data_IF_349042321929
#
_entry.id   IF_349042321929
#
_cell.length_a   1.000
_cell.length_b   1.000
_cell.length_c   1.000
_cell.angle_alpha   90.00
_cell.angle_beta   90.00
_cell.angle_gamma   90.00
#
_symmetry.space_group_name_H-M   'P 1'
#
loop_
_entity.id
_entity.type
_entity.pdbx_description
1 polymer ?
#
# COMPACT_ATOMS: atom_id res chain seq x y z
N UNK A 1 1.14 -4.32 16.79
CA UNK A 1 1.56 -2.85 16.70
C UNK A 1 1.61 -2.23 15.68
N UNK A 2 0.82 -1.23 15.48
CA UNK A 2 0.80 -0.16 13.92
C UNK A 2 1.16 0.70 14.32
N UNK A 3 2.62 1.59 13.51
CA UNK A 3 2.98 3.18 13.86
C UNK A 3 2.50 4.10 12.99
N UNK A 4 1.72 4.65 13.09
CA UNK A 4 2.10 5.60 11.99
C UNK A 4 3.33 6.62 11.87
N UNK A 5 4.28 6.77 10.77
CA UNK A 5 5.27 7.21 10.66
C UNK A 5 5.20 8.15 9.29
N UNK A 6 5.30 9.69 9.46
CA UNK A 6 5.39 10.35 8.29
C UNK A 6 7.09 11.08 7.82
N UNK A 7 7.84 10.65 8.62
CA UNK A 7 8.87 11.19 8.83
C UNK A 7 10.06 10.09 9.03
N UNK A 8 11.43 10.42 8.67
CA UNK A 8 12.37 9.25 8.78
C UNK A 8 12.61 8.97 10.51
N UNK A 9 13.07 9.71 11.33
CA UNK A 9 13.16 10.00 12.45
C UNK A 9 12.08 8.91 13.36
N UNK A 10 10.90 9.57 13.37
CA UNK A 10 9.69 8.42 13.28
C UNK A 10 10.19 6.66 13.18
N UNK A 11 10.07 6.39 11.80
CA UNK A 11 10.55 5.22 11.01
C UNK A 11 11.43 4.48 11.64
N UNK A 12 12.42 5.40 12.23
CA UNK A 12 13.64 4.61 12.65
C UNK A 12 13.32 4.03 14.02
N UNK A 13 12.28 4.88 14.90
CA UNK A 13 12.23 4.79 16.02
C UNK A 13 11.04 3.23 16.43
N UNK A 14 9.77 3.10 15.36
CA UNK A 14 9.50 2.30 15.18
C UNK A 14 9.98 0.75 14.79
N UNK A 15 10.93 1.07 13.49
CA UNK A 15 11.25 -0.18 13.33
C UNK A 15 12.85 -0.33 14.26
N UNK A 16 13.38 0.24 14.94
CA UNK A 16 14.19 -0.70 16.36
C UNK A 16 13.29 -0.94 17.18
N UNK A 17 12.19 -0.42 17.31
CA UNK A 17 10.66 -0.91 18.61
C UNK A 17 10.05 -2.26 18.15
N UNK A 18 10.78 -2.80 16.81
CA UNK A 18 9.79 -4.08 16.42
C UNK A 18 8.52 -3.92 16.36
N UNK A 19 7.86 -3.01 16.04
CA UNK A 19 6.73 -3.12 15.60
C UNK A 19 5.73 -3.74 14.71
N UNK A 20 4.44 -4.13 14.65
CA UNK A 20 4.16 -5.24 13.46
C UNK A 20 4.36 -4.48 12.42
N UNK A 21 3.63 -3.15 12.37
CA UNK A 21 3.83 -2.72 10.86
C UNK A 21 4.40 -0.82 11.18
N UNK A 22 4.88 -0.55 10.04
CA UNK A 22 5.01 0.82 9.54
C UNK A 22 3.77 1.88 8.88
N UNK A 23 2.81 2.18 8.85
CA UNK A 23 1.99 2.98 8.08
C UNK A 23 2.82 4.28 7.51
N UNK A 24 2.68 4.37 5.99
CA UNK A 24 3.02 5.29 5.18
C UNK A 24 4.50 5.11 4.97
N UNK A 25 5.25 5.10 5.76
CA UNK A 25 6.63 4.60 5.83
C UNK A 25 7.52 5.94 5.08
N UNK A 26 7.32 6.90 4.79
CA UNK A 26 8.13 8.26 4.32
C UNK A 26 9.16 8.32 4.53
N UNK A 27 9.89 9.01 3.25
CA UNK A 27 11.92 8.81 3.41
C UNK A 27 12.36 7.65 3.83
N UNK A 28 11.94 6.44 4.03
CA UNK A 28 12.86 5.42 4.50
C UNK A 28 14.06 5.20 3.56
N UNK A 29 15.10 5.00 4.19
CA UNK A 29 16.55 4.74 3.57
C UNK A 29 17.24 3.03 3.52
N UNK A 30 17.98 2.79 3.64
CA UNK A 30 18.38 1.37 3.51
C UNK A 30 18.52 1.10 4.37
N UNK A 31 19.25 1.46 5.51
CA UNK A 31 19.74 1.21 7.05
C UNK A 31 18.29 1.03 7.78
N UNK A 32 17.31 2.09 7.63
CA UNK A 32 16.04 1.34 8.75
C UNK A 32 15.18 0.69 7.59
N UNK A 33 15.57 0.37 6.57
CA UNK A 33 14.62 -1.17 5.68
C UNK A 33 15.51 -2.58 6.21
N UNK A 34 16.77 -2.07 6.55
CA UNK A 34 17.40 -2.97 6.89
C UNK A 34 17.04 -3.63 8.42
N UNK A 35 16.92 -2.56 9.13
CA UNK A 35 16.60 -2.49 10.54
C UNK A 35 14.61 -3.61 10.71
N UNK A 36 14.17 -2.71 9.80
CA UNK A 36 12.60 -3.37 9.66
C UNK A 36 12.61 -4.82 9.12
N UNK A 37 13.64 -5.03 7.95
CA UNK A 37 13.49 -6.67 7.49
C UNK A 37 14.35 -7.49 8.94
N UNK A 38 15.35 -6.86 9.83
CA UNK A 38 15.69 -7.56 10.59
C UNK A 38 14.89 -8.29 11.82
N UNK A 39 13.95 -6.83 11.88
CA UNK A 39 12.56 -7.23 13.07
C UNK A 39 11.73 -7.60 12.51
N UNK A 40 11.15 -7.99 11.26
CA UNK A 40 10.24 -8.52 10.58
C UNK A 40 9.32 -7.55 10.56
N UNK A 41 9.52 -6.10 10.67
CA UNK A 41 8.14 -5.23 10.49
C UNK A 41 7.86 -5.13 8.86
N UNK A 42 6.71 -4.86 8.81
CA UNK A 42 6.04 -4.84 7.70
C UNK A 42 5.92 -3.02 7.26
N UNK A 43 6.24 -2.86 5.96
CA UNK A 43 5.02 -1.73 5.81
C UNK A 43 4.26 -1.57 4.98
N UNK A 44 3.10 -0.84 5.39
CA UNK A 44 1.90 -0.68 4.70
C UNK A 44 1.58 0.57 3.82
N UNK A 45 1.92 0.68 2.83
CA UNK A 45 2.10 1.49 1.69
C UNK A 45 0.55 1.94 1.96
N UNK A 46 0.99 3.38 1.51
CA UNK A 46 -0.52 4.45 0.80
C UNK A 46 -0.21 5.52 0.01
N UNK A 47 0.02 5.03 -0.83
CA UNK A 47 0.87 5.43 -2.53
C UNK A 47 -1.06 6.52 -2.67
N UNK A 48 -1.65 5.67 -2.55
CA UNK A 48 -3.30 5.98 -3.06
C UNK A 48 -3.35 7.67 -2.55
N UNK A 49 -2.68 8.27 -1.02
CA UNK A 49 -2.89 9.17 -0.01
C UNK A 49 -2.30 10.48 -1.14
N UNK A 50 -1.26 10.40 -1.43
CA UNK A 50 0.16 11.38 -1.85
C UNK A 50 -0.74 11.31 -3.52
N UNK A 51 -1.00 10.55 -4.25
CA UNK A 51 -1.67 10.79 -5.59
C UNK A 51 -2.77 11.26 -5.50
N UNK A 52 -4.05 10.71 -4.27
CA UNK A 52 -5.07 11.56 -4.06
C UNK A 52 -4.81 13.18 -3.90
N UNK A 53 -3.89 13.57 -3.30
CA UNK A 53 -3.34 14.96 -2.90
C UNK A 53 -3.13 15.71 -4.19
N UNK A 54 -2.53 15.01 -4.86
CA UNK A 54 -2.54 15.53 -6.16
C UNK A 54 -3.91 16.24 -7.22
N UNK A 55 -4.94 15.20 -7.16
CA UNK A 55 -6.08 15.23 -7.13
C UNK A 55 -6.33 16.13 -6.88
N UNK A 56 -6.41 16.36 -5.22
CA UNK A 56 -7.44 16.98 -5.03
C UNK A 56 -6.74 18.19 -4.74
N UNK A 57 -5.51 18.88 -4.72
CA UNK A 57 -5.00 20.44 -5.04
C UNK A 57 -5.45 20.81 -6.12
N UNK A 58 -6.20 20.21 -7.27
CA UNK A 58 -6.87 21.02 -8.57
C UNK A 58 -7.95 20.96 -8.41
N UNK A 59 -8.98 20.42 -7.43
CA UNK A 59 -10.27 20.82 -6.92
C UNK A 59 -10.88 21.44 -5.93
N UNK A 60 -9.22 21.41 -5.04
CA UNK A 60 -10.41 22.20 -3.63
C UNK A 60 -10.05 23.92 -4.17
N UNK A 61 -10.31 24.58 -2.79
CA UNK A 61 -9.86 26.19 -2.64
C UNK A 61 -8.86 26.09 -1.34
N UNK A 62 -8.55 25.06 -0.57
CA UNK A 62 -7.98 25.18 0.48
C UNK A 62 -6.37 25.40 0.38
N UNK A 63 -6.27 26.85 0.60
CA UNK A 63 -4.60 27.19 0.60
C UNK A 63 -3.61 26.33 0.83
N UNK A 64 -3.70 25.20 1.85
CA UNK A 64 -2.25 24.35 2.35
C UNK A 64 -2.46 23.41 1.06
N UNK A 65 -3.41 23.10 0.19
CA UNK A 65 -3.26 22.42 -0.70
C UNK A 65 -2.94 23.04 -2.36
N UNK A 66 -3.27 24.46 -2.55
CA UNK A 66 -3.20 25.33 -3.58
C UNK A 66 -2.09 26.15 -3.78
N UNK A 67 -1.53 26.62 -3.08
CA UNK A 67 -0.56 27.60 -2.84
C UNK A 67 0.70 26.92 -3.19
N UNK A 68 1.44 27.47 -3.79
CA UNK A 68 2.68 26.68 -4.67
C UNK A 68 3.95 25.59 -2.99
N UNK A 69 3.84 26.35 -2.45
CA UNK A 69 4.32 25.62 -0.87
C UNK A 69 4.10 24.47 -0.92
N UNK A 70 2.62 24.05 -0.89
CA UNK A 70 1.39 23.07 -0.84
C UNK A 70 1.64 22.57 -1.38
N UNK A 71 1.53 22.72 -3.07
CA UNK A 71 1.97 21.36 -4.10
C UNK A 71 3.38 21.16 -4.31
N UNK A 72 4.46 22.09 -3.85
CA UNK A 72 5.44 21.43 -3.36
C UNK A 72 6.15 20.48 -2.64
N UNK A 73 5.10 20.25 -1.25
CA UNK A 73 5.10 19.83 -0.10
C UNK A 73 4.19 18.40 -0.85
N UNK A 74 3.27 18.57 -1.42
CA UNK A 74 2.69 17.11 -2.00
C UNK A 74 3.72 16.33 -2.70
N UNK A 75 4.02 17.03 -3.66
CA UNK A 75 5.28 16.23 -4.79
C UNK A 75 6.39 15.38 -3.94
N UNK A 76 6.79 16.60 -3.17
CA UNK A 76 8.25 15.82 -2.24
C UNK A 76 7.39 14.61 -1.70
N UNK A 77 6.73 14.46 -0.71
CA UNK A 77 5.84 13.73 -0.07
C UNK A 77 5.71 12.39 -0.72
N UNK A 78 5.17 12.60 -2.22
CA UNK A 78 5.27 11.02 -3.07
C UNK A 78 5.96 11.08 -3.63
N UNK A 79 7.23 11.66 -4.03
CA UNK A 79 8.47 11.36 -4.18
C UNK A 79 8.81 10.43 -3.19
N UNK A 80 9.00 10.97 -2.24
CA UNK A 80 9.73 10.04 -0.75
C UNK A 80 8.79 8.84 -0.51
N UNK A 81 7.69 8.45 -0.62
CA UNK A 81 7.06 7.56 -0.47
C UNK A 81 7.20 6.34 -1.50
N UNK A 82 7.23 6.66 -2.68
CA UNK A 82 8.07 6.20 -4.08
C UNK A 82 9.05 5.63 -3.77
N UNK A 83 10.35 6.53 -3.46
CA UNK A 83 11.83 6.28 -3.01
C UNK A 83 11.50 5.17 -1.85
N UNK A 84 10.87 4.97 -0.68
CA UNK A 84 10.94 4.00 0.09
C UNK A 84 10.41 2.58 -0.08
N UNK A 85 9.49 2.46 -1.40
CA UNK A 85 8.82 1.53 -1.85
C UNK A 85 9.82 0.83 -2.40
N UNK A 86 11.18 1.46 -3.34
CA UNK A 86 12.18 0.81 -3.46
C UNK A 86 13.23 0.35 -2.75
N UNK A 87 13.14 1.51 -1.98
CA UNK A 87 14.47 0.78 -0.33
C UNK A 87 13.85 -0.48 -0.18
N UNK A 88 12.62 -0.50 0.48
CA UNK A 88 11.74 -1.27 1.32
C UNK A 88 12.00 -2.62 0.19
N UNK A 89 11.66 -2.76 -0.91
CA UNK A 89 11.81 -3.83 -1.89
C UNK A 89 13.48 -4.58 -1.84
N UNK A 90 14.46 -3.42 -2.12
CA UNK A 90 15.91 -4.07 -1.99
C UNK A 90 16.06 -4.32 -0.90
N UNK A 91 15.61 -4.20 0.35
CA UNK A 91 15.96 -4.92 1.75
C UNK A 91 15.43 -5.82 1.51
N UNK A 92 14.29 -6.38 1.38
CA UNK A 92 13.10 -7.46 1.04
C UNK A 92 12.29 -7.35 2.81
N UNK A 93 11.81 -6.31 2.73
CA UNK A 93 10.87 -6.25 3.58
C UNK A 93 9.41 -6.28 3.11
N UNK A 94 8.85 -6.43 4.20
CA UNK A 94 7.33 -7.25 3.29
C UNK A 94 6.60 -6.23 3.22
N UNK A 95 5.84 -5.60 2.02
CA UNK A 95 4.88 -4.89 2.02
C UNK A 95 3.46 -5.36 1.89
N UNK A 96 2.89 -4.42 2.49
CA UNK A 96 1.56 -4.44 2.59
C UNK A 96 0.69 -3.51 1.70
N UNK A 97 -0.50 -3.59 1.38
CA UNK A 97 -1.18 -2.51 1.28
C UNK A 97 -2.50 -1.47 2.11
N UNK A 98 -2.20 -0.69 2.04
CA UNK A 98 -3.35 0.73 2.64
C UNK A 98 -4.01 1.64 1.69
N UNK A 99 -5.00 2.21 2.41
CA UNK A 99 -5.50 3.03 1.43
C UNK A 99 -5.64 4.51 1.78
N UNK A 100 -5.72 4.25 3.52
CA UNK A 100 -5.54 5.66 4.17
C UNK A 100 -7.02 6.13 4.04
N UNK A 101 -7.90 5.29 3.79
CA UNK A 101 -9.47 6.24 3.23
C UNK A 101 -9.92 7.34 3.71
N UNK A 102 -10.72 8.44 3.00
CA UNK A 102 -10.30 9.63 4.13
C UNK A 102 -9.46 10.87 4.08
N UNK A 103 -8.68 10.22 3.62
CA UNK A 103 -7.22 11.28 4.16
C UNK A 103 -7.48 12.19 2.07
N UNK A 104 -7.67 13.07 2.19
CA UNK A 104 -7.80 13.74 1.04
C UNK A 104 -8.99 13.34 0.14
N UNK A 105 -8.60 12.97 -1.12
CA UNK A 105 -10.02 12.23 -2.31
C UNK A 105 -9.99 10.62 -2.44
N UNK A 106 -9.23 10.11 -1.59
CA UNK A 106 -9.13 8.38 -1.60
C UNK A 106 -10.34 7.79 -0.75
N UNK A 107 -10.92 6.94 -1.52
CA UNK A 107 -12.53 6.54 -1.18
C UNK A 107 -12.75 5.27 -0.57
N UNK A 108 -12.77 4.63 0.50
CA UNK A 108 -13.17 3.34 0.78
C UNK A 108 -13.55 2.53 -0.88
N UNK A 109 -12.82 1.06 -1.02
CA UNK A 109 -13.18 -0.02 -2.15
C UNK A 109 -12.07 0.44 -3.58
N UNK A 110 -10.99 1.78 -3.17
CA UNK A 110 -9.79 2.27 -4.01
C UNK A 110 -8.77 1.21 -4.39
N UNK A 111 -8.45 -0.01 -3.60
CA UNK A 111 -7.66 -0.63 -3.01
C UNK A 111 -6.98 -0.91 -4.26
N UNK A 112 -7.36 -1.30 -5.59
CA UNK A 112 -7.10 -1.13 -7.10
C UNK A 112 -6.14 -0.38 -7.42
N UNK A 113 -6.34 0.59 -7.04
CA UNK A 113 -5.32 1.88 -7.30
C UNK A 113 -4.24 2.00 -6.39
N UNK A 114 -3.83 1.59 -5.25
CA UNK A 114 -2.88 1.25 -4.71
C UNK A 114 -1.68 0.52 -5.30
N UNK A 115 -2.95 -0.95 -5.65
CA UNK A 115 -1.54 -1.70 -6.48
C UNK A 115 -1.43 -1.48 -7.55
N UNK A 116 -1.80 -0.27 -8.71
CA UNK A 116 -1.33 0.34 -9.67
C UNK A 116 -0.12 1.23 -9.10
N UNK A 117 -0.31 1.62 -8.45
CA UNK A 117 0.78 2.90 -7.90
C UNK A 117 2.39 1.99 -7.00
N UNK A 118 1.77 1.02 -6.96
CA UNK A 118 3.01 -0.23 -5.92
C UNK A 118 3.81 -0.24 -7.52
N UNK A 119 3.39 -0.64 -8.45
CA UNK A 119 3.69 -1.31 -9.67
C UNK A 119 4.65 0.07 -10.83
N UNK A 120 3.76 1.29 -10.67
CA UNK A 120 4.78 2.59 -11.00
C UNK A 120 5.64 2.61 -9.58
N UNK A 121 5.47 2.21 -8.17
CA UNK A 121 6.42 2.43 -7.59
C UNK A 121 7.91 1.57 -7.82
N UNK A 122 7.52 0.88 -8.83
CA UNK A 122 8.87 -0.05 -9.21
C UNK A 122 8.40 -2.23 -8.46
N UNK A 123 7.48 -2.24 -8.08
CA UNK A 123 7.25 -3.54 -8.01
C UNK A 123 6.89 -4.35 -8.87
N UNK A 124 6.95 -5.28 -9.46
CA UNK A 124 6.23 -6.25 -10.16
C UNK A 124 5.13 -6.66 -9.73
N UNK A 125 4.33 -6.74 -11.03
CA UNK A 125 2.70 -7.20 -10.82
C UNK A 125 2.56 -8.15 -9.65
N UNK A 126 2.86 -9.33 -9.55
CA UNK A 126 2.96 -10.45 -8.56
C UNK A 126 3.46 -9.76 -7.33
N UNK A 127 4.69 -9.20 -7.25
CA UNK A 127 4.88 -8.09 -5.51
C UNK A 127 3.47 -7.76 -4.86
N UNK A 128 3.15 -6.56 -6.17
CA UNK A 128 1.82 -5.81 -5.62
C UNK A 128 0.50 -6.13 -5.50
N UNK A 129 0.16 -7.47 -6.30
CA UNK A 129 -0.94 -8.17 -5.89
C UNK A 129 -0.35 -8.61 -4.76
N UNK A 130 0.13 -9.52 -4.02
CA UNK A 130 0.82 -10.23 -2.41
C UNK A 130 0.92 -9.28 -1.93
N UNK A 131 1.01 -7.88 -2.09
CA UNK A 131 0.46 -6.66 -0.75
C UNK A 131 -0.62 -6.83 -0.68
N UNK A 132 -1.73 -6.86 -1.76
CA UNK A 132 -3.36 -6.61 -1.20
C UNK A 132 -3.60 -7.53 -0.83
N UNK A 133 -2.93 -9.04 -0.97
CA UNK A 133 -3.27 -10.54 -0.65
C UNK A 133 -2.66 -10.55 0.38
N UNK A 134 -1.70 -11.97 0.69
CA UNK A 134 -0.97 -12.64 1.43
C UNK A 134 -0.55 -11.79 2.18
N UNK A 135 0.30 -10.82 1.69
CA UNK A 135 1.37 -10.34 2.58
C UNK A 135 0.30 -9.57 3.84
N UNK A 136 -0.75 -8.68 3.24
CA UNK A 136 -2.06 -8.13 4.52
C UNK A 136 -2.51 -9.12 5.04
N UNK A 137 -3.21 -10.61 4.85
CA UNK A 137 -3.28 -11.78 5.35
C UNK A 137 -2.62 -11.92 6.53
N UNK A 138 -1.47 -11.86 6.34
CA UNK A 138 0.07 -12.52 7.57
C UNK A 138 0.05 -11.71 8.31
N UNK A 139 0.18 -10.09 8.01
CA UNK A 139 -0.08 -9.01 8.91
C UNK A 139 -1.12 -8.98 9.79
N UNK A 140 -2.61 -9.61 10.07
CA UNK A 140 -3.63 -9.88 10.58
C UNK A 140 -3.69 -11.16 10.84
N UNK A 141 -2.70 -12.32 11.16
CA UNK A 141 -2.49 -13.67 11.37
C UNK A 141 -3.77 -14.37 10.43
N UNK A 142 -4.29 -13.86 9.56
CA UNK A 142 -5.05 -15.08 8.75
C UNK A 142 -4.18 -15.84 7.63
N UNK A 143 -3.68 -16.93 8.07
CA UNK A 143 -2.83 -17.63 7.40
C UNK A 143 -3.07 -18.22 5.67
N UNK A 144 -4.59 -18.25 5.53
CA UNK A 144 -4.95 -18.39 4.24
C UNK A 144 -5.42 -17.36 3.78
N UNK A 145 -5.38 -16.47 3.68
CA UNK A 145 -5.79 -14.94 2.85
C UNK A 145 -4.53 -15.26 1.67
N UNK A 146 -5.10 -14.56 0.64
CA UNK A 146 -4.66 -14.81 -0.97
C UNK A 146 -3.72 -15.87 -1.25
N UNK A 147 -4.29 -17.22 -0.74
CA UNK A 147 -4.09 -18.57 -1.15
C UNK A 147 -5.42 -19.01 -2.03
N UNK A 148 -5.30 -19.58 -2.38
CA UNK A 148 -6.30 -20.81 -3.62
C UNK A 148 -6.17 -21.98 -3.47
N UNK A 149 -5.79 -22.68 -2.26
CA UNK A 149 -5.71 -23.95 -1.60
C UNK A 149 -6.79 -25.35 -1.77
N UNK A 150 -6.31 -26.37 -2.26
CA UNK A 150 -7.76 -27.01 -1.72
C UNK A 150 -7.73 -27.27 -0.07
N UNK A 151 -8.80 -27.22 0.14
CA UNK A 151 -9.31 -27.08 1.65
C UNK A 151 -9.74 -26.12 2.48
N UNK A 152 -9.10 -24.73 1.69
CA UNK A 152 -9.00 -23.19 2.25
C UNK A 152 -10.21 -22.56 2.18
N UNK A 153 -10.72 -21.82 2.58
CA UNK A 153 -11.58 -20.85 2.19
C UNK A 153 -12.03 -20.21 1.03
N UNK A 154 -12.86 -20.25 0.10
CA UNK A 154 -12.98 -19.26 -1.01
C UNK A 154 -13.44 -18.30 -1.22
N UNK A 155 -12.31 -17.13 -0.50
CA UNK A 155 -12.49 -16.00 -0.57
C UNK A 155 -11.60 -15.81 -1.53
N UNK A 156 -12.42 -15.11 -2.81
CA UNK A 156 -11.62 -14.38 -4.02
C UNK A 156 -12.65 -13.62 -4.88
N UNK A 157 -11.90 -13.06 -5.95
CA UNK A 157 -12.34 -11.83 -6.47
C UNK A 157 -11.96 -12.44 -8.46
N UNK A 158 -13.46 -12.55 -8.92
CA UNK A 158 -13.07 -12.25 -10.24
C UNK A 158 -12.78 -11.23 -10.71
N UNK A 159 -11.86 -10.77 -11.83
CA UNK A 159 -11.96 -9.59 -12.37
C UNK A 159 -11.77 -9.81 -13.95
N UNK A 160 -12.21 -9.06 -14.86
CA UNK A 160 -11.61 -9.21 -16.38
C UNK A 160 -10.50 -9.07 -16.89
N UNK A 161 -9.95 -9.81 -17.31
CA UNK A 161 -8.49 -9.12 -18.13
C UNK A 161 -7.58 -10.06 -16.51
N UNK A 162 -6.13 -9.91 -17.08
CA UNK A 162 -4.95 -10.35 -16.25
C UNK A 162 -4.45 -9.41 -15.51
N UNK A 163 -4.66 -9.60 -13.60
CA UNK A 163 -3.49 -8.03 -13.31
C UNK A 163 -2.16 -8.21 -13.37
N UNK A 164 -1.61 -9.61 -13.68
CA UNK A 164 -0.41 -9.74 -13.83
C UNK A 164 -0.13 -8.81 -14.74
N UNK A 165 -0.33 -8.53 -16.38
CA UNK A 165 0.01 -8.42 -17.38
C UNK A 165 -0.63 -6.52 -17.13
N UNK A 166 -2.21 -6.34 -16.84
CA UNK A 166 -2.52 -4.98 -16.69
C UNK A 166 -2.89 -5.00 -15.25
N UNK A 167 -2.41 -3.96 -14.17
CA UNK A 167 -3.03 -3.89 -13.02
C UNK A 167 -4.54 -3.38 -12.45
N UNK A 168 -4.90 -2.39 -14.09
CA UNK A 168 -6.36 -2.11 -14.29
C UNK A 168 -7.34 -3.31 -14.60
N UNK A 169 -6.87 -4.03 -14.69
CA UNK A 169 -7.73 -5.89 -14.59
C UNK A 169 -8.66 -5.51 -13.07
N UNK A 170 -7.76 -5.34 -11.68
CA UNK A 170 -8.51 -4.96 -10.51
C UNK A 170 -9.90 -4.53 -10.40
N UNK A 171 -10.13 -3.28 -11.45
CA UNK A 171 -11.00 -2.19 -11.39
C UNK A 171 -12.43 -3.09 -12.05
N UNK A 172 -12.15 -4.25 -12.97
CA UNK A 172 -13.22 -4.97 -13.79
C UNK A 172 -13.51 -5.81 -12.80
N UNK A 173 -13.90 -5.79 -11.81
CA UNK A 173 -14.27 -7.06 -10.89
C UNK A 173 -15.88 -7.48 -11.40
N UNK A 174 -15.72 -8.58 -11.63
CA UNK A 174 -17.21 -9.62 -12.56
C UNK A 174 -17.61 -10.06 -11.29
N UNK A 175 -17.22 -10.47 -9.87
CA UNK A 175 -17.78 -11.54 -9.01
C UNK A 175 -16.84 -11.36 -7.55
N UNK A 176 -17.24 -11.28 -6.63
CA UNK A 176 -16.85 -11.71 -5.35
C UNK A 176 -17.61 -12.62 -4.63
N UNK A 177 -16.65 -13.44 -4.09
CA UNK A 177 -16.81 -14.42 -3.22
C UNK A 177 -16.38 -14.35 -1.98
N UNK A 178 -17.07 -14.92 -0.81
CA UNK A 178 -16.87 -15.40 0.24
C UNK A 178 -17.05 -16.45 1.05
N UNK A 179 -16.13 -17.19 1.53
CA UNK A 179 -16.65 -18.81 1.70
C UNK A 179 -17.61 -19.30 0.38
N UNK A 180 -16.98 -19.14 -0.42
CA UNK A 180 -17.84 -19.77 -1.87
C UNK A 180 -18.88 -19.51 -1.86
N UNK A 181 -19.56 -18.39 -1.48
CA UNK A 181 -20.69 -17.81 -1.28
C UNK A 181 -20.55 -16.57 -2.80
N UNK A 182 -21.27 -16.30 -3.47
CA UNK A 182 -21.50 -14.94 -3.97
C UNK A 182 -22.04 -13.87 -3.67
N UNK A 183 -21.00 -12.60 -3.09
CA UNK A 183 -21.59 -11.77 -2.48
C UNK A 183 -21.54 -10.57 -3.44
N UNK A 184 -21.03 -10.65 -4.25
CA UNK A 184 -20.58 -9.31 -5.61
C UNK A 184 -20.72 -10.08 -6.83
#
# INVERSE_FOLDING_TARGET
MAAHSGYLAGARVAAEAGVDSIEHGMELDDDICATMKRNGVTLVSTLSVFASWETFARTTTIDRFTAAEGRERIAKRKEGAYASIAAARRAGVVIATGSDFGGGSVRAGHLAWEVELLVDAGLEPHEALASATRNGGALYGVEHAGHLDEGQPADLVLVHGDPLSDPRALWRVWAVYQRGVRVA
#
